data_IF_389300552793
#
_entry.id   IF_389300552793
#
_cell.length_a   1.000
_cell.length_b   1.000
_cell.length_c   1.000
_cell.angle_alpha   90.00
_cell.angle_beta   90.00
_cell.angle_gamma   90.00
#
_symmetry.space_group_name_H-M   'P 1'
#
loop_
_entity.id
_entity.type
_entity.pdbx_description
1 polymer ?
#
# COMPACT_ATOMS: atom_id res chain seq x y z
N UNK A 1 14.60 16.64 -3.46
CA UNK A 1 15.10 15.79 -2.72
C UNK A 1 14.42 14.31 -3.14
N UNK A 2 13.13 14.75 -3.51
CA UNK A 2 12.96 13.00 -4.16
C UNK A 2 12.16 13.40 -5.62
N UNK A 3 12.05 12.45 -6.00
CA UNK A 3 11.87 12.36 -7.58
C UNK A 3 10.92 11.22 -7.75
N UNK A 4 9.60 11.05 -7.72
CA UNK A 4 8.69 9.72 -8.01
C UNK A 4 8.29 9.97 -9.63
N UNK A 5 8.43 8.66 -10.50
CA UNK A 5 8.29 8.47 -11.32
C UNK A 5 6.89 7.24 -11.60
N UNK A 6 5.71 7.13 -11.95
CA UNK A 6 4.86 6.26 -11.82
C UNK A 6 4.69 6.07 -13.36
N UNK A 7 4.76 4.77 -13.78
CA UNK A 7 5.16 4.11 -14.93
C UNK A 7 4.74 2.67 -15.32
N UNK A 8 4.24 2.02 -16.56
CA UNK A 8 4.02 0.96 -16.77
C UNK A 8 5.03 0.65 -17.47
N UNK A 9 6.02 1.50 -17.77
CA UNK A 9 7.13 0.87 -18.87
C UNK A 9 7.95 -0.55 -18.49
N UNK A 10 8.22 -0.78 -16.98
CA UNK A 10 8.94 -1.93 -16.30
C UNK A 10 7.97 -3.31 -16.66
N UNK A 11 6.75 -2.69 -17.08
CA UNK A 11 5.89 -3.94 -16.94
C UNK A 11 5.43 -3.99 -18.65
N UNK A 12 4.87 -3.14 -19.02
CA UNK A 12 4.33 -3.43 -20.89
C UNK A 12 6.08 -3.39 -22.00
N UNK A 13 7.08 -2.83 -21.08
CA UNK A 13 7.85 -2.51 -22.52
C UNK A 13 9.33 -2.96 -21.52
N UNK A 14 9.84 -3.73 -20.87
CA UNK A 14 10.94 -4.03 -19.94
C UNK A 14 11.88 -3.27 -19.97
N UNK A 15 12.31 -3.89 -21.66
CA UNK A 15 13.60 -3.17 -22.68
C UNK A 15 14.01 -1.97 -22.80
N UNK A 16 13.15 -0.93 -22.20
CA UNK A 16 13.76 0.28 -21.99
C UNK A 16 14.25 1.10 -20.67
N UNK A 17 13.78 0.00 -19.81
CA UNK A 17 15.24 0.09 -18.64
C UNK A 17 16.39 -0.46 -19.01
N UNK A 18 17.28 0.82 -19.65
CA UNK A 18 18.79 0.42 -20.13
C UNK A 18 19.52 1.29 -19.14
N UNK A 19 20.65 0.45 -19.07
CA UNK A 19 22.05 1.68 -18.59
C UNK A 19 22.16 2.87 -18.76
N UNK A 20 21.84 3.62 -19.84
CA UNK A 20 21.46 4.62 -20.14
C UNK A 20 20.30 5.73 -19.97
N UNK A 21 19.18 5.29 -19.39
CA UNK A 21 18.39 5.17 -18.63
C UNK A 21 18.71 5.62 -17.39
N UNK A 22 19.20 4.84 -16.78
CA UNK A 22 19.71 4.89 -15.26
C UNK A 22 20.36 6.07 -15.24
N UNK A 23 21.58 5.97 -15.57
CA UNK A 23 22.54 6.86 -15.47
C UNK A 23 21.96 8.42 -15.76
N UNK A 24 20.59 8.22 -16.67
CA UNK A 24 20.27 9.70 -16.52
C UNK A 24 19.20 10.01 -15.63
N UNK A 25 18.71 9.17 -14.83
CA UNK A 25 18.26 9.49 -13.34
C UNK A 25 18.92 9.32 -12.40
N UNK A 26 20.34 8.97 -12.20
CA UNK A 26 21.43 9.00 -11.42
C UNK A 26 21.53 10.53 -11.26
N UNK A 27 21.53 10.70 -9.49
CA UNK A 27 22.10 12.30 -9.09
C UNK A 27 21.81 12.27 -7.58
N UNK A 28 21.80 13.62 -7.33
CA UNK A 28 21.35 14.04 -5.92
C UNK A 28 20.03 13.42 -5.87
N UNK A 29 19.42 13.20 -6.21
CA UNK A 29 17.72 13.04 -6.16
C UNK A 29 17.82 11.46 -5.90
N UNK A 30 16.92 11.57 -4.53
CA UNK A 30 16.35 10.08 -4.14
C UNK A 30 15.21 9.76 -5.32
N UNK A 31 15.54 8.58 -6.00
CA UNK A 31 14.52 8.35 -7.42
C UNK A 31 14.13 7.05 -6.99
N UNK A 32 12.36 6.90 -7.12
CA UNK A 32 11.19 6.32 -6.64
C UNK A 32 10.52 5.80 -8.09
N UNK A 33 10.68 4.62 -8.19
CA UNK A 33 9.68 4.26 -9.27
C UNK A 33 8.59 3.81 -8.69
N UNK A 34 7.47 4.02 -9.71
CA UNK A 34 5.92 3.51 -9.21
C UNK A 34 5.16 2.77 -10.30
N UNK A 35 5.38 1.09 -10.02
CA UNK A 35 5.38 0.41 -11.20
C UNK A 35 3.42 0.37 -10.84
N UNK A 36 2.99 -0.44 -12.29
CA UNK A 36 1.49 -0.91 -12.40
C UNK A 36 1.33 -2.08 -12.75
N UNK A 37 1.65 -3.29 -11.84
CA UNK A 37 1.38 -4.79 -12.34
C UNK A 37 -0.28 -5.04 -11.68
N UNK A 38 -0.82 -5.28 -12.03
CA UNK A 38 -2.15 -5.80 -11.69
C UNK A 38 -2.40 -7.58 -11.45
N UNK A 39 -0.99 -8.39 -11.87
CA UNK A 39 -1.57 -9.79 -11.88
C UNK A 39 -0.14 -10.63 -12.02
N UNK A 40 -0.43 -11.65 -11.33
CA UNK A 40 1.13 -12.62 -11.00
C UNK A 40 1.86 -12.16 -12.44
N UNK A 41 1.02 -12.82 -13.34
CA UNK A 41 1.20 -13.14 -15.19
C UNK A 41 2.17 -12.18 -15.71
N UNK A 42 1.86 -11.03 -15.43
CA UNK A 42 2.52 -10.36 -15.49
C UNK A 42 4.34 -9.88 -15.39
N UNK A 43 4.37 -10.21 -14.29
CA UNK A 43 5.79 -10.81 -13.70
C UNK A 43 6.83 -11.93 -14.60
N UNK A 44 7.54 -11.47 -15.33
CA UNK A 44 8.27 -12.14 -16.86
C UNK A 44 9.81 -12.43 -16.23
N UNK A 45 10.47 -12.99 -17.33
CA UNK A 45 12.17 -12.84 -16.48
C UNK A 45 12.34 -11.15 -17.04
N UNK A 46 11.79 -10.83 -18.10
CA UNK A 46 12.21 -9.27 -18.64
C UNK A 46 11.89 -8.30 -17.89
N UNK A 47 10.99 -8.10 -17.11
CA UNK A 47 10.29 -7.40 -15.80
C UNK A 47 11.18 -7.56 -14.79
N UNK A 48 11.43 -8.82 -14.24
CA UNK A 48 12.58 -9.56 -13.40
C UNK A 48 14.02 -8.96 -13.63
N UNK A 49 14.39 -8.53 -14.93
CA UNK A 49 15.92 -8.17 -14.80
C UNK A 49 15.64 -6.56 -15.11
N UNK A 50 14.08 -5.88 -15.26
CA UNK A 50 14.05 -4.45 -15.75
C UNK A 50 14.36 -4.25 -13.75
N UNK A 51 13.29 -4.56 -12.81
CA UNK A 51 13.56 -4.39 -11.25
C UNK A 51 14.46 -4.30 -11.01
N UNK A 52 15.35 -5.83 -11.52
CA UNK A 52 16.59 -5.88 -10.91
C UNK A 52 17.55 -5.10 -11.01
N UNK A 53 17.84 -4.06 -12.63
CA UNK A 53 18.73 -3.29 -13.15
C UNK A 53 18.58 -1.63 -12.56
N UNK A 54 16.83 -1.19 -12.17
CA UNK A 54 16.67 -0.16 -11.24
C UNK A 54 16.89 -0.42 -9.39
N UNK A 55 16.71 -1.48 -9.26
CA UNK A 55 17.08 -1.65 -8.05
C UNK A 55 18.69 -1.43 -7.32
N UNK A 56 19.64 -2.23 -8.42
CA UNK A 56 20.87 -2.21 -8.71
C UNK A 56 21.27 -0.54 -8.66
N UNK A 57 20.95 -0.08 -9.15
CA UNK A 57 21.12 1.96 -9.41
C UNK A 57 20.38 2.67 -7.75
N UNK A 58 20.00 1.92 -7.01
CA UNK A 58 19.52 2.64 -5.72
C UNK A 58 18.07 3.12 -5.77
N UNK A 59 17.45 2.35 -6.74
CA UNK A 59 16.10 3.15 -6.90
C UNK A 59 14.85 2.81 -5.57
N UNK A 60 14.16 3.28 -5.41
CA UNK A 60 12.94 2.76 -4.60
C UNK A 60 11.76 2.26 -5.57
N UNK A 61 11.61 1.18 -5.24
CA UNK A 61 10.36 0.10 -6.00
C UNK A 61 8.90 -0.09 -5.30
N UNK A 62 8.18 1.09 -6.01
CA UNK A 62 6.76 0.63 -5.45
C UNK A 62 5.52 -0.18 -6.68
N UNK A 63 4.84 -0.43 -6.13
CA UNK A 63 3.88 -0.74 -7.14
C UNK A 63 2.73 -0.60 -6.39
N UNK A 64 1.81 0.28 -7.47
CA UNK A 64 0.29 0.46 -7.53
C UNK A 64 -0.81 -0.36 -8.38
N UNK A 65 -1.05 -1.51 -7.78
CA UNK A 65 -2.57 -2.48 -8.50
C UNK A 65 -3.45 -1.71 -8.56
N UNK A 66 -4.48 -1.74 -9.43
CA UNK A 66 -5.91 -1.44 -9.33
C UNK A 66 -6.81 -2.59 -9.33
N UNK A 67 -7.93 -2.87 -7.92
CA UNK A 67 -8.89 -3.65 -8.22
C UNK A 67 -9.53 -4.10 -9.15
N UNK A 68 -9.51 -5.09 -10.30
CA UNK A 68 -10.46 -5.46 -11.21
C UNK A 68 -10.92 -6.55 -10.90
N UNK A 69 -12.19 -6.59 -11.36
CA UNK A 69 -13.12 -7.69 -11.45
C UNK A 69 -12.89 -8.84 -12.39
N UNK A 70 -12.42 -9.83 -12.32
CA UNK A 70 -12.23 -11.01 -13.07
C UNK A 70 -10.58 -11.06 -13.94
N UNK A 71 -9.61 -10.20 -12.52
CA UNK A 71 -8.60 -10.20 -12.81
C UNK A 71 -7.56 -10.38 -11.59
N UNK A 72 -7.82 -9.66 -10.22
CA UNK A 72 -7.15 -9.76 -9.23
C UNK A 72 -8.41 -9.72 -8.01
N UNK A 73 -9.61 -9.93 -8.37
CA UNK A 73 -10.75 -9.93 -6.98
C UNK A 73 -10.74 -11.33 -6.87
N UNK A 74 -9.52 -11.82 -6.46
CA UNK A 74 -9.52 -13.16 -5.53
C UNK A 74 -8.33 -12.81 -4.61
N UNK A 75 -8.58 -13.62 -3.42
CA UNK A 75 -7.48 -13.62 -2.42
C UNK A 75 -6.10 -14.25 -2.96
N UNK A 76 -6.33 -15.51 -3.78
CA UNK A 76 -5.45 -16.18 -4.11
C UNK A 76 -4.53 -15.50 -5.19
N UNK A 77 -4.91 -14.51 -5.86
CA UNK A 77 -4.56 -13.70 -7.41
C UNK A 77 -3.62 -12.48 -6.77
N UNK A 78 -4.24 -11.56 -5.40
CA UNK A 78 -3.27 -11.00 -4.55
C UNK A 78 -2.30 -11.12 -3.30
N UNK A 79 -2.70 -12.60 -3.50
CA UNK A 79 -1.39 -13.13 -2.34
C UNK A 79 -0.23 -13.11 -3.07
N UNK A 80 -0.43 -14.18 -4.71
CA UNK A 80 0.34 -14.22 -5.63
C UNK A 80 0.88 -12.99 -6.20
N UNK A 81 0.60 -12.09 -6.37
CA UNK A 81 0.93 -10.45 -6.72
C UNK A 81 1.82 -10.05 -6.07
N UNK A 82 1.66 -10.21 -4.39
CA UNK A 82 2.03 -9.03 -3.71
C UNK A 82 3.23 -10.27 -3.11
N UNK A 83 3.26 -11.49 -3.19
CA UNK A 83 4.40 -12.09 -3.19
C UNK A 83 5.22 -12.02 -4.44
N UNK A 84 5.37 -12.32 -5.26
CA UNK A 84 6.06 -12.02 -6.25
C UNK A 84 6.67 -11.13 -6.79
N UNK A 85 5.64 -9.72 -6.15
CA UNK A 85 6.14 -8.24 -6.62
C UNK A 85 7.67 -8.26 -5.83
N UNK A 86 7.25 -8.84 -4.02
CA UNK A 86 8.66 -8.44 -3.51
C UNK A 86 9.19 -9.52 -3.44
N UNK A 87 9.32 -10.34 -3.73
CA UNK A 87 9.93 -11.87 -3.34
C UNK A 87 10.62 -11.92 -4.74
N UNK A 88 10.14 -11.62 -6.00
CA UNK A 88 10.85 -11.70 -7.32
C UNK A 88 11.58 -10.43 -7.77
N UNK A 89 10.43 -9.54 -7.49
CA UNK A 89 11.22 -8.62 -8.41
C UNK A 89 11.58 -7.03 -7.47
N UNK A 90 11.23 -7.46 -5.79
CA UNK A 90 11.85 -6.21 -4.96
C UNK A 90 11.41 -5.35 -5.10
N UNK A 91 10.11 -5.38 -5.58
CA UNK A 91 9.21 -3.84 -5.48
C UNK A 91 8.46 -4.23 -4.48
N UNK A 92 7.88 -3.02 -3.46
CA UNK A 92 6.84 -3.47 -2.59
C UNK A 92 5.44 -2.91 -3.08
N UNK A 93 4.74 -3.52 -3.34
CA UNK A 93 3.04 -3.58 -2.59
C UNK A 93 2.65 -2.44 -2.36
N UNK A 94 2.69 -1.16 -2.36
CA UNK A 94 2.11 0.17 -2.05
C UNK A 94 1.10 0.45 -2.09
N UNK A 95 -0.04 0.37 -2.89
CA UNK A 95 -1.25 1.16 -2.75
C UNK A 95 -2.16 -0.48 -3.73
N UNK A 96 -3.26 -0.54 -3.29
CA UNK A 96 -4.28 -1.46 -4.02
C UNK A 96 -5.34 -0.30 -4.35
N UNK A 97 -5.70 0.62 -4.97
CA UNK A 97 -6.51 1.35 -5.71
C UNK A 97 -7.84 0.42 -6.25
N UNK A 98 -8.92 1.49 -5.25
CA UNK A 98 -10.15 0.68 -5.84
C UNK A 98 -10.58 1.43 -6.94
N UNK A 99 -11.82 0.92 -8.16
CA UNK A 99 -11.66 1.42 -9.25
C UNK A 99 -12.23 2.49 -9.70
N UNK A 100 -11.39 3.33 -10.13
CA UNK A 100 -12.51 4.84 -10.24
C UNK A 100 -13.19 4.88 -11.25
N UNK A 101 -14.44 5.90 -10.96
CA UNK A 101 -15.79 6.26 -12.06
C UNK A 101 -15.25 6.31 -13.08
N UNK A 102 -14.27 6.00 -13.73
CA UNK A 102 -13.70 5.98 -15.36
C UNK A 102 -14.89 5.60 -16.22
N UNK A 103 -15.23 6.45 -17.16
CA UNK A 103 -16.15 5.92 -18.03
C UNK A 103 -16.11 4.87 -18.83
N UNK A 104 -17.23 3.95 -19.14
CA UNK A 104 -16.74 2.11 -19.80
C UNK A 104 -16.05 1.18 -18.84
N UNK A 105 -15.24 1.58 -17.10
CA UNK A 105 -14.93 0.58 -16.67
C UNK A 105 -15.89 -0.16 -15.54
N UNK A 106 -17.09 0.23 -15.52
CA UNK A 106 -17.99 -0.44 -14.58
C UNK A 106 -18.28 -1.56 -14.41
N UNK A 107 -17.80 -2.11 -15.42
CA UNK A 107 -17.95 -4.33 -15.71
C UNK A 107 -16.64 -4.32 -14.74
N UNK A 108 -15.13 -3.42 -14.76
CA UNK A 108 -15.11 -4.19 -14.24
C UNK A 108 -14.26 -4.01 -13.13
N UNK A 109 -15.42 -2.79 -11.92
CA UNK A 109 -15.21 -2.53 -10.70
C UNK A 109 -15.82 -3.89 -9.73
N UNK A 110 -15.05 -3.49 -8.42
CA UNK A 110 -15.81 -4.41 -7.48
C UNK A 110 -16.35 -3.54 -6.75
N UNK A 111 -17.46 -3.91 -5.24
CA UNK A 111 -17.88 -2.96 -4.08
C UNK A 111 -16.19 -3.14 -3.30
N UNK A 112 -16.61 -1.79 -2.76
CA UNK A 112 -15.89 -1.58 -1.31
C UNK A 112 -16.25 -3.00 -0.42
N UNK A 113 -16.87 -2.73 0.04
CA UNK A 113 -17.61 -3.65 0.54
C UNK A 113 -16.42 -5.44 0.11
N UNK A 114 -16.32 -5.54 -0.88
CA UNK A 114 -15.41 -6.76 -1.43
C UNK A 114 -13.68 -6.53 -1.44
N UNK A 115 -13.56 -5.30 -1.49
CA UNK A 115 -11.73 -4.86 -1.05
C UNK A 115 -11.55 -4.60 0.10
N UNK A 116 -12.16 -3.94 1.01
CA UNK A 116 -12.06 -4.20 2.41
C UNK A 116 -12.00 -6.10 3.02
N UNK A 117 -12.73 -6.42 2.25
CA UNK A 117 -12.63 -8.29 2.92
C UNK A 117 -11.84 -8.49 2.39
N UNK A 118 -11.06 -8.65 0.69
CA UNK A 118 -10.18 -9.21 0.62
C UNK A 118 -8.45 -8.45 1.59
N UNK A 119 -8.71 -7.32 1.90
CA UNK A 119 -7.61 -6.79 2.32
C UNK A 119 -7.47 -6.82 3.74
N UNK A 120 -8.29 -6.96 4.66
CA UNK A 120 -8.68 -7.89 5.81
C UNK A 120 -7.60 -9.35 5.66
N UNK A 121 -8.26 -10.42 4.60
CA UNK A 121 -7.90 -11.88 4.30
C UNK A 121 -6.23 -11.52 3.55
N UNK A 122 -6.31 -10.73 3.47
CA UNK A 122 -4.57 -10.30 3.26
C UNK A 122 -3.40 -10.03 3.61
N UNK A 123 -4.16 -9.48 5.04
CA UNK A 123 -3.18 -9.22 6.10
C UNK A 123 -3.20 -10.20 6.63
N UNK A 124 -3.73 -11.37 7.04
CA UNK A 124 -3.40 -12.30 7.82
C UNK A 124 -2.39 -13.57 7.24
N UNK A 125 -2.47 -13.22 5.78
CA UNK A 125 -2.00 -14.28 4.84
C UNK A 125 -0.28 -14.18 4.79
N UNK A 126 -0.17 -12.50 4.48
CA UNK A 126 1.26 -11.88 4.11
C UNK A 126 2.09 -11.45 5.52
N UNK A 127 3.22 -11.24 5.55
CA UNK A 127 4.31 -10.42 6.14
C UNK A 127 3.73 -8.90 5.81
N UNK A 128 3.97 -8.31 6.39
CA UNK A 128 4.03 -6.72 6.64
C UNK A 128 4.13 -5.66 5.42
N UNK A 129 5.55 -6.16 5.45
CA UNK A 129 5.90 -5.48 3.83
C UNK A 129 5.27 -5.75 2.62
N UNK A 130 5.05 -6.76 2.69
CA UNK A 130 3.75 -6.95 1.32
C UNK A 130 2.60 -6.77 1.24
N UNK A 131 2.04 -6.35 2.44
CA UNK A 131 0.66 -6.12 2.05
C UNK A 131 0.58 -4.79 2.08
N UNK A 132 -0.34 -4.18 0.86
CA UNK A 132 -0.44 -3.21 0.11
C UNK A 132 -1.58 -2.08 1.28
N UNK A 133 -1.65 -0.98 0.96
CA UNK A 133 -2.82 -0.09 1.83
C UNK A 133 -4.05 -0.47 0.62
N UNK A 134 -5.00 -0.33 0.95
CA UNK A 134 -6.38 -0.31 0.38
C UNK A 134 -6.50 1.32 0.17
N UNK A 135 -6.70 1.90 -0.98
CA UNK A 135 -7.37 3.02 -1.31
C UNK A 135 -7.94 3.44 -1.93
N UNK A 136 -8.96 4.33 -1.91
CA UNK A 136 -10.14 5.44 -2.80
C UNK A 136 -10.19 6.62 -3.13
N UNK A 137 -9.56 6.93 -4.57
CA UNK A 137 -9.40 8.21 -4.88
C UNK A 137 -10.56 8.62 -4.69
N UNK A 138 -11.16 10.00 -3.57
CA UNK A 138 -12.34 10.91 -3.87
C UNK A 138 -12.84 11.78 -5.07
N UNK A 139 -14.17 11.50 -5.26
CA UNK A 139 -14.37 12.48 -6.48
C UNK A 139 -13.70 14.12 -6.16
N UNK A 140 -13.68 14.54 -7.15
CA UNK A 140 -13.44 16.72 -7.42
C UNK A 140 -12.10 16.59 -6.75
N UNK A 141 -10.98 15.63 -6.32
CA UNK A 141 -10.00 15.72 -6.41
C UNK A 141 -9.53 15.90 -4.45
N UNK A 142 -10.59 15.20 -3.88
CA UNK A 142 -10.44 14.58 -2.29
C UNK A 142 -9.24 13.97 -1.52
N UNK A 143 -8.46 13.87 -3.07
CA UNK A 143 -7.34 12.92 -2.53
C UNK A 143 -7.64 11.51 -2.40
N UNK A 144 -6.22 10.86 -1.71
CA UNK A 144 -6.72 9.36 -1.58
C UNK A 144 -6.81 9.13 -0.22
N UNK A 145 -7.70 8.25 0.07
CA UNK A 145 -8.15 8.02 1.38
C UNK A 145 -8.01 6.50 1.69
N UNK A 146 -7.83 5.90 2.60
CA UNK A 146 -7.13 4.34 2.92
C UNK A 146 -8.43 4.24 3.47
N UNK A 147 -9.28 3.08 3.01
CA UNK A 147 -10.57 2.48 3.14
C UNK A 147 -10.36 0.83 3.78
N UNK A 148 -9.40 0.59 3.87
CA UNK A 148 -8.72 -1.12 4.50
C UNK A 148 -10.00 -1.31 6.03
N UNK A 149 -9.32 -2.03 6.20
CA UNK A 149 -10.22 -2.75 7.42
C UNK A 149 -9.59 -2.42 8.67
N UNK A 150 -11.29 -1.48 9.24
CA UNK A 150 -10.86 -0.53 10.78
C UNK A 150 -10.50 -1.94 11.92
N UNK A 151 -10.23 -1.77 12.31
CA UNK A 151 -9.97 -2.39 13.84
C UNK A 151 -10.71 -2.09 15.01
N UNK A 152 -10.80 -0.85 15.00
CA UNK A 152 -11.42 -0.38 16.08
C UNK A 152 -12.88 -0.44 16.39
N UNK A 153 -13.37 -0.73 17.29
CA UNK A 153 -14.67 -1.23 17.52
C UNK A 153 -15.79 -0.09 18.62
N UNK A 154 -14.91 0.33 18.75
CA UNK A 154 -15.63 0.82 19.91
C UNK A 154 -14.43 2.10 20.78
N UNK A 155 -14.72 3.15 21.49
CA UNK A 155 -14.35 3.68 22.27
C UNK A 155 -15.17 4.03 23.50
N UNK A 156 -14.81 3.81 24.93
CA UNK A 156 -15.52 4.76 25.97
C UNK A 156 -14.22 5.21 27.05
N UNK A 157 -14.29 6.43 27.56
CA UNK A 157 -13.07 7.44 27.86
C UNK A 157 -12.09 6.73 27.67
N UNK A 158 -10.94 6.58 28.40
CA UNK A 158 -9.69 5.80 27.88
C UNK A 158 -9.33 4.30 27.42
N UNK A 159 -10.76 3.40 27.42
CA UNK A 159 -10.78 2.33 27.04
C UNK A 159 -10.90 2.26 25.76
N UNK A 160 -10.46 1.50 24.46
CA UNK A 160 -10.35 0.88 23.72
C UNK A 160 -10.94 -0.15 23.10
N UNK A 161 -12.18 -0.99 22.46
CA UNK A 161 -11.94 -1.99 21.53
C UNK A 161 -11.72 -2.04 20.95
N UNK A 162 -10.96 -3.85 20.35
CA UNK A 162 -10.09 -3.59 19.22
C UNK A 162 -9.99 -5.15 18.99
N UNK A 163 -10.40 -5.53 17.47
CA UNK A 163 -10.30 -6.33 16.77
C UNK A 163 -9.06 -6.94 16.45
N UNK A 164 -8.89 -7.95 17.09
CA UNK A 164 -7.36 -8.74 16.57
C UNK A 164 -7.06 -8.78 15.40
N UNK A 165 -6.02 -9.56 14.63
CA UNK A 165 -5.95 -10.48 13.04
C UNK A 165 -6.89 -11.76 13.74
N UNK A 166 -6.49 -12.27 14.62
CA UNK A 166 -6.97 -13.66 14.75
C UNK A 166 -8.66 -13.48 14.75
N UNK A 167 -9.56 -12.14 14.86
CA UNK A 167 -11.07 -11.98 14.90
C UNK A 167 -11.05 -11.49 16.63
N UNK A 168 -10.81 -11.94 17.75
CA UNK A 168 -10.80 -11.68 18.88
C UNK A 168 -11.15 -10.02 18.85
N UNK A 169 -12.05 -9.44 19.70
CA UNK A 169 -12.14 -8.10 20.45
C UNK A 169 -11.21 -8.52 21.91
N UNK A 170 -10.43 -7.16 22.07
CA UNK A 170 -9.51 -7.39 23.45
C UNK A 170 -9.98 -5.66 23.27
N UNK A 171 -9.65 -5.35 24.91
CA UNK A 171 -10.12 -3.75 25.47
C UNK A 171 -8.45 -3.57 25.77
N UNK A 172 -8.12 -2.43 25.03
CA UNK A 172 -6.86 -1.59 25.67
C UNK A 172 -7.41 -0.03 25.87
N UNK A 173 -6.33 -0.29 27.28
CA UNK A 173 -6.48 1.09 28.22
C UNK A 173 -5.11 1.89 27.75
N UNK A 174 -5.87 2.98 27.53
CA UNK A 174 -4.63 4.41 27.35
C UNK A 174 -4.10 4.75 28.25
N UNK A 175 -3.29 5.02 28.72
CA UNK A 175 -2.44 5.29 29.34
C UNK A 175 -1.06 6.61 29.01
N UNK A 176 -1.63 7.70 29.52
CA UNK A 176 -0.97 8.49 28.70
C UNK A 176 -0.06 9.87 30.18
N UNK A 177 0.83 9.42 30.52
CA UNK A 177 1.25 10.13 31.83
C UNK A 177 0.82 11.97 32.05
N UNK A 178 0.31 12.26 33.30
CA UNK A 178 0.07 13.61 33.24
C UNK A 178 1.09 14.30 33.58
N UNK A 179 1.52 15.74 33.01
CA UNK A 179 1.92 16.34 33.85
C UNK A 179 1.76 17.19 34.91
N UNK A 180 2.48 16.64 35.58
CA UNK A 180 2.11 17.83 37.14
C UNK A 180 2.38 18.85 37.20
N UNK A 181 1.32 19.50 37.39
CA UNK A 181 0.59 20.74 37.47
C UNK A 181 1.50 21.55 38.75
N UNK A 182 2.38 21.61 39.18
CA UNK A 182 2.88 22.34 40.18
C UNK A 182 1.67 23.25 40.83
N UNK A 183 1.53 22.55 42.15
CA UNK A 183 0.52 23.34 42.73
C UNK A 183 1.53 23.82 44.08
N UNK A 184 1.78 24.85 43.46
CA UNK A 184 2.88 26.24 44.58
C UNK A 184 1.49 26.99 45.10
N UNK A 185 1.40 26.18 46.66
CA UNK A 185 0.78 27.12 47.69
C UNK A 185 1.22 28.21 47.84
N UNK A 186 0.31 29.16 47.85
CA UNK A 186 0.58 30.26 48.57
C UNK A 186 0.60 30.00 50.30
N UNK A 187 1.26 30.77 51.19
CA UNK A 187 1.73 30.93 52.58
C UNK A 187 1.50 31.80 52.60
N UNK A 188 0.16 32.32 53.14
CA UNK A 188 0.14 33.36 53.66
C UNK A 188 0.73 33.96 55.15
N UNK A 189 1.53 34.43 55.49
CA UNK A 189 2.24 35.12 57.13
C UNK A 189 2.69 36.12 57.20
#
# INVERSE_FOLDING_TARGET
RLLRIHTRVPVVLPSRITSGLVAALQGRLMVTVVTHFNHAREITGATEVACRTLRQAGFVLLNQSVLLKGVNDSIEALEELCRELMYRLGVKPYYLHHGDLARGMAHRRTTIAQGQALTEALRARLSGICNPVYVLDLPEGGGKVPIGPCHVEGRQGESWRLRGLDGEVREYREIVGVQEEQSSKIPGS
#
